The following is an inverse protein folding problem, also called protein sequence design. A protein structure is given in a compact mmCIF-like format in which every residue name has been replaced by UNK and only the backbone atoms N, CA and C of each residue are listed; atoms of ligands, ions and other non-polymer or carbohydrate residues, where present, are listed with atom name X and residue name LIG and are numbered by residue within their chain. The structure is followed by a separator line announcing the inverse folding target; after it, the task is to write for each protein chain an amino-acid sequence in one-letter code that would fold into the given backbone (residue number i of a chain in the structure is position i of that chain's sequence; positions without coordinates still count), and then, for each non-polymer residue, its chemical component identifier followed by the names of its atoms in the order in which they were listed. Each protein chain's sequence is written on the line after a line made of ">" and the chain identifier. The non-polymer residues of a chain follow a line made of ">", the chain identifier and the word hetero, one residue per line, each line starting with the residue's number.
data_IF_017853892622
#
_entry.id   IF_017853892622
#
_cell.length_a   1.000
_cell.length_b   1.000
_cell.length_c   1.000
_cell.angle_alpha   90.00
_cell.angle_beta   90.00
_cell.angle_gamma   90.00
#
_symmetry.space_group_name_H-M   'P 1'
#
loop_
_entity.id
_entity.type
_entity.pdbx_description
1 polymer ?
#
# COMPACT_ATOMS: atom_id res chain seq x y z
N UNK A 1 4.96 11.94 -39.83
CA UNK A 1 4.47 13.80 -39.25
C UNK A 1 3.75 13.49 -38.00
N UNK A 2 2.59 12.65 -38.37
CA UNK A 2 1.25 12.80 -37.13
C UNK A 2 2.43 11.34 -35.88
N UNK A 3 3.19 10.43 -36.24
CA UNK A 3 4.26 10.14 -35.57
C UNK A 3 4.68 10.47 -34.21
N UNK A 4 5.63 11.92 -34.63
CA UNK A 4 5.99 12.64 -33.77
C UNK A 4 5.53 13.44 -33.48
N UNK A 5 4.12 13.59 -33.46
CA UNK A 5 2.90 14.78 -32.64
C UNK A 5 2.56 14.09 -31.32
N UNK A 6 2.74 12.67 -31.82
CA UNK A 6 2.16 11.60 -30.92
C UNK A 6 2.61 11.41 -29.67
N UNK A 7 3.90 10.95 -30.24
CA UNK A 7 5.23 10.81 -29.21
C UNK A 7 5.49 12.17 -28.08
N UNK A 8 5.34 13.36 -28.64
CA UNK A 8 5.43 14.82 -28.13
C UNK A 8 4.03 14.66 -27.09
N UNK A 9 2.76 14.72 -27.61
CA UNK A 9 2.14 14.70 -26.87
C UNK A 9 1.76 13.89 -25.41
N UNK A 10 2.03 12.39 -25.93
CA UNK A 10 2.52 11.14 -25.02
C UNK A 10 3.45 11.61 -24.22
N UNK A 11 4.61 12.04 -24.48
CA UNK A 11 5.75 12.59 -23.73
C UNK A 11 5.79 13.80 -22.54
N UNK A 12 4.78 14.64 -23.13
CA UNK A 12 4.50 15.90 -22.49
C UNK A 12 3.31 15.27 -21.46
N UNK A 13 2.28 14.18 -22.07
CA UNK A 13 1.56 13.97 -20.77
C UNK A 13 1.93 13.23 -20.01
N UNK A 14 2.67 12.41 -20.29
CA UNK A 14 3.81 11.52 -19.51
C UNK A 14 4.56 12.83 -18.45
N UNK A 15 4.85 13.65 -18.85
CA UNK A 15 6.31 14.25 -18.16
C UNK A 15 5.00 15.40 -17.51
N UNK A 16 3.89 15.75 -18.20
CA UNK A 16 3.42 16.86 -16.93
C UNK A 16 2.49 16.08 -16.03
N UNK A 17 1.74 14.70 -16.04
CA UNK A 17 1.60 13.60 -14.86
C UNK A 17 3.13 13.77 -13.43
N UNK A 18 4.11 13.94 -13.98
CA UNK A 18 5.25 13.81 -13.56
C UNK A 18 5.55 15.21 -12.83
N UNK A 19 5.23 16.54 -13.13
CA UNK A 19 4.75 18.03 -12.55
C UNK A 19 4.23 18.44 -12.03
N UNK A 20 2.93 17.64 -11.83
CA UNK A 20 1.63 17.67 -10.35
C UNK A 20 2.92 17.57 -9.41
N UNK A 21 3.39 18.48 -9.03
CA UNK A 21 3.95 18.85 -7.38
C UNK A 21 3.03 19.02 -6.52
N UNK A 22 2.58 17.79 -6.20
CA UNK A 22 2.00 17.53 -5.22
C UNK A 22 2.26 18.45 -3.71
N UNK A 23 1.61 19.70 -4.08
CA UNK A 23 2.08 20.43 -2.85
C UNK A 23 1.74 19.33 -1.57
N UNK A 24 2.58 19.05 -0.69
CA UNK A 24 2.63 18.50 0.44
C UNK A 24 1.30 18.94 1.19
N UNK A 25 0.40 18.48 0.88
CA UNK A 25 -0.60 18.90 2.08
C UNK A 25 -0.05 17.72 3.01
N UNK A 26 -0.16 18.67 4.22
CA UNK A 26 -0.37 17.89 5.74
C UNK A 26 -0.89 16.26 5.38
N UNK A 27 -0.16 15.33 5.03
CA UNK A 27 -0.87 13.94 4.84
C UNK A 27 -1.48 13.41 6.01
N UNK A 28 -2.45 13.91 6.69
CA UNK A 28 -3.32 13.43 7.82
C UNK A 28 -3.77 12.37 7.15
N UNK A 29 -3.62 11.57 7.56
CA UNK A 29 -4.26 10.38 7.37
C UNK A 29 -5.10 9.31 8.88
N UNK A 30 -4.89 8.21 8.49
CA UNK A 30 -5.39 7.24 9.80
C UNK A 30 -4.35 7.71 10.88
N UNK A 31 -5.52 7.53 12.09
CA UNK A 31 -4.38 7.69 13.26
C UNK A 31 -4.06 6.48 13.83
N UNK A 32 -4.54 5.49 13.48
CA UNK A 32 -3.94 3.82 13.32
C UNK A 32 -3.03 3.96 12.77
N UNK A 33 -2.16 4.87 11.64
CA UNK A 33 -0.55 4.67 11.30
C UNK A 33 0.15 4.59 12.00
N UNK A 34 -0.10 5.49 13.85
CA UNK A 34 1.14 5.77 14.34
C UNK A 34 2.17 4.18 15.04
N UNK A 35 1.15 3.12 14.87
CA UNK A 35 1.87 1.95 14.98
C UNK A 35 2.40 1.25 14.07
N UNK A 36 3.62 0.70 14.49
CA UNK A 36 4.25 -0.37 13.74
C UNK A 36 5.12 0.72 12.86
N UNK A 37 5.39 0.35 11.03
CA UNK A 37 5.42 0.87 10.04
C UNK A 37 4.88 1.76 9.10
N UNK A 38 3.38 1.51 9.78
CA UNK A 38 2.23 2.52 9.05
C UNK A 38 0.70 1.79 8.57
N UNK A 39 0.49 2.17 7.88
CA UNK A 39 -0.48 1.56 7.23
C UNK A 39 -0.05 0.84 5.93
N UNK A 40 -0.47 -0.04 5.91
CA UNK A 40 0.17 -0.78 4.98
C UNK A 40 -0.64 -0.50 3.49
N UNK A 41 0.18 0.18 2.25
CA UNK A 41 -0.79 0.41 0.84
C UNK A 41 -0.16 -0.49 0.07
N UNK A 42 -0.81 -1.95 0.06
CA UNK A 42 -1.06 -2.41 -1.13
C UNK A 42 -1.28 -2.19 -2.75
N UNK A 43 -0.96 -2.67 -3.53
CA UNK A 43 -1.84 -1.64 -4.64
C UNK A 43 -2.19 -3.12 -5.55
N UNK A 44 -3.39 -4.14 -5.46
CA UNK A 44 -3.17 -5.07 -6.19
C UNK A 44 -3.35 -4.90 -8.09
N UNK A 45 -3.29 -3.34 -8.57
CA UNK A 45 -3.54 -3.04 -9.39
C UNK A 45 -5.55 -2.66 -10.07
N UNK A 46 -5.95 -3.48 -10.79
CA UNK A 46 -7.06 -3.42 -11.28
C UNK A 46 -7.71 -4.50 -9.81
N UNK A 47 -7.15 -5.56 -9.96
CA UNK A 47 -7.51 -6.40 -8.77
C UNK A 47 -8.21 -6.09 -7.07
N UNK A 48 -7.63 -4.67 -7.43
CA UNK A 48 -8.27 -3.98 -6.01
C UNK A 48 -9.70 -4.00 -5.75
N UNK A 49 -10.33 -4.10 -6.68
CA UNK A 49 -11.55 -4.35 -7.37
C UNK A 49 -12.48 -5.66 -6.85
N UNK A 50 -11.56 -6.63 -6.30
CA UNK A 50 -11.86 -7.89 -6.24
C UNK A 50 -11.07 -8.12 -4.86
N UNK A 51 -11.25 -6.94 -3.89
CA UNK A 51 -10.75 -7.59 -2.87
C UNK A 51 -9.05 -7.20 -2.47
N UNK A 52 -8.53 -6.77 -3.43
CA UNK A 52 -7.13 -6.83 -3.36
C UNK A 52 -6.59 -7.86 -3.35
N UNK A 53 -6.93 -9.09 -4.53
CA UNK A 53 -6.42 -10.87 -4.20
C UNK A 53 -5.13 -10.37 -5.18
N UNK A 54 -3.74 -11.23 -5.06
CA UNK A 54 -2.94 -11.16 -6.07
C UNK A 54 -2.23 -12.55 -5.83
N UNK A 55 -2.49 -13.19 -5.11
CA UNK A 55 -1.22 -14.23 -4.66
C UNK A 55 -1.33 -15.28 -5.91
N UNK A 56 -2.21 -15.31 -6.58
CA UNK A 56 -2.29 -16.51 -7.71
C UNK A 56 -2.63 -15.83 -8.86
N UNK A 57 -3.19 -14.38 -8.85
CA UNK A 57 -3.48 -13.70 -9.98
C UNK A 57 -2.75 -14.14 -11.02
N UNK A 58 -2.89 -14.68 -12.06
CA UNK A 58 -1.92 -14.73 -13.84
C UNK A 58 -3.15 -14.14 -14.97
N UNK A 59 -2.63 -13.08 -15.44
CA UNK A 59 -3.44 -12.43 -16.03
C UNK A 59 -2.15 -12.08 -17.73
N UNK A 60 -2.33 -11.86 -18.65
CA UNK A 60 -1.09 -11.57 -19.84
C UNK A 60 -1.39 -9.99 -19.96
N UNK A 61 -2.02 -9.04 -19.18
CA UNK A 61 -2.27 -7.42 -19.94
C UNK A 61 -1.60 -6.93 -18.45
N UNK A 62 -1.95 -7.07 -17.36
CA UNK A 62 -1.60 -6.96 -16.07
C UNK A 62 -0.31 -7.03 -15.09
N UNK A 63 0.29 -6.10 -14.65
CA UNK A 63 1.98 -6.42 -14.29
C UNK A 63 0.96 -6.93 -11.92
N UNK A 64 1.24 -7.79 -11.77
CA UNK A 64 0.89 -8.28 -11.04
C UNK A 64 2.71 -8.46 -9.61
N UNK A 65 2.66 -7.38 -9.06
CA UNK A 65 4.23 -7.25 -9.03
C UNK A 65 4.25 -7.40 -6.98
N UNK A 66 2.91 -8.01 -6.78
CA UNK A 66 2.67 -8.84 -5.50
C UNK A 66 3.12 -10.22 -5.22
N UNK A 67 3.41 -10.71 -6.80
CA UNK A 67 3.67 -12.57 -5.98
C UNK A 67 4.24 -12.03 -8.01
N UNK A 68 5.98 -12.43 -7.91
CA UNK A 68 6.70 -12.06 -9.04
C UNK A 68 6.65 -13.50 -9.89
N UNK A 69 6.48 -14.61 -9.80
CA UNK A 69 5.88 -15.39 -10.42
C UNK A 69 5.00 -15.49 -11.32
N UNK A 70 4.41 -14.63 -11.41
CA UNK A 70 3.44 -14.14 -11.96
C UNK A 70 3.71 -13.26 -13.37
N UNK A 71 4.23 -12.98 -13.23
CA UNK A 71 5.55 -12.35 -14.51
C UNK A 71 5.51 -13.16 -15.91
N UNK A 72 5.37 -14.38 -15.86
CA UNK A 72 5.39 -15.52 -16.33
C UNK A 72 4.10 -15.69 -17.14
N UNK A 73 2.76 -14.97 -16.71
CA UNK A 73 1.73 -14.90 -17.40
C UNK A 73 1.28 -13.79 -18.55
N UNK A 74 2.12 -12.94 -18.37
CA UNK A 74 2.38 -11.57 -19.24
C UNK A 74 2.98 -12.11 -20.52
N UNK A 75 2.18 -11.55 -22.10
CA UNK A 75 2.35 -12.05 -23.49
C UNK A 75 3.70 -11.53 -24.14
N UNK A 76 4.27 -12.59 -24.60
CA UNK A 76 5.48 -12.34 -25.39
C UNK A 76 6.16 -11.42 -26.15
N UNK A 77 5.60 -10.34 -26.55
CA UNK A 77 5.76 -9.94 -27.95
C UNK A 77 5.23 -8.10 -27.10
N UNK A 78 5.11 -7.97 -25.75
CA UNK A 78 4.86 -6.94 -25.50
C UNK A 78 5.57 -6.02 -24.56
N UNK A 79 5.94 -4.96 -24.59
CA UNK A 79 6.21 -3.89 -23.19
C UNK A 79 4.67 -3.05 -22.15
N UNK A 80 5.09 -3.61 -20.94
CA UNK A 80 4.11 -3.01 -20.13
C UNK A 80 4.81 -2.41 -19.72
N UNK A 81 3.69 -1.16 -19.05
CA UNK A 81 3.96 0.03 -18.28
C UNK A 81 2.48 0.08 -17.11
N UNK A 82 2.59 0.05 -16.37
CA UNK A 82 1.48 0.26 -15.74
C UNK A 82 1.34 1.12 -14.27
N UNK A 83 0.58 1.97 -14.19
CA UNK A 83 0.38 2.85 -12.87
C UNK A 83 -0.55 3.02 -12.01
N UNK A 84 -0.58 3.28 -10.95
CA UNK A 84 -1.52 3.34 -10.36
C UNK A 84 -1.88 4.27 -9.14
N UNK A 85 -2.95 4.99 -9.14
CA UNK A 85 -3.21 6.17 -7.73
C UNK A 85 -4.49 5.72 -6.87
N UNK A 86 -4.43 6.21 -5.80
CA UNK A 86 -5.47 6.07 -4.74
C UNK A 86 -5.61 7.13 -4.25
N UNK A 87 -7.18 7.08 -4.26
CA UNK A 87 -7.77 8.61 -3.55
C UNK A 87 -8.56 7.97 -2.26
N UNK A 88 -8.17 8.49 -1.03
CA UNK A 88 -9.29 7.78 0.17
C UNK A 88 -10.03 9.37 0.64
N UNK A 89 -11.02 8.99 1.02
CA UNK A 89 -11.96 9.86 2.05
C UNK A 89 -12.65 9.38 3.60
N UNK A 90 -12.39 9.33 4.66
CA UNK A 90 -12.27 8.81 5.78
C UNK A 90 -13.00 9.54 6.97
N UNK A 91 -13.98 9.52 7.29
CA UNK A 91 -14.95 10.42 8.56
C UNK A 91 -14.98 9.35 9.68
N UNK A 92 -14.14 10.18 10.31
CA UNK A 92 -13.48 9.88 11.63
C UNK A 92 -14.26 10.20 12.84
N UNK A 93 -15.32 9.24 13.70
CA UNK A 93 -16.21 9.51 14.60
C UNK A 93 -15.46 9.15 15.99
N UNK A 94 -15.77 9.52 17.26
CA UNK A 94 -15.63 8.87 18.25
C UNK A 94 -16.86 9.22 19.13
N UNK A 95 -17.21 9.17 20.60
CA UNK A 95 -18.46 9.58 21.28
C UNK A 95 -18.34 11.02 21.73
N UNK A 96 -17.63 11.63 21.30
CA UNK A 96 -17.92 12.87 21.59
C UNK A 96 -17.45 14.37 19.90
N UNK A 97 -16.69 13.46 19.02
CA UNK A 97 -16.45 14.41 18.39
C UNK A 97 -16.57 13.36 16.90
N UNK A 98 -15.96 14.60 15.81
CA UNK A 98 -16.19 14.16 14.60
C UNK A 98 -15.33 14.61 14.18
N UNK A 99 -14.12 14.30 12.74
CA UNK A 99 -13.26 14.37 12.19
C UNK A 99 -13.52 14.30 10.85
N UNK A 100 -12.80 14.03 9.50
CA UNK A 100 -12.47 13.49 8.35
C UNK A 100 -11.46 13.87 8.02
N UNK A 101 -10.74 13.44 6.82
CA UNK A 101 -9.40 13.49 6.49
C UNK A 101 -9.66 13.15 4.91
N UNK A 102 -8.88 13.70 3.47
CA UNK A 102 -8.64 13.27 2.40
C UNK A 102 -6.97 13.16 1.92
N UNK A 103 -6.68 11.69 1.50
CA UNK A 103 -5.09 11.67 1.12
C UNK A 103 -5.13 10.86 -0.31
N UNK A 104 -4.04 11.70 -0.74
CA UNK A 104 -4.28 11.09 -2.34
C UNK A 104 -2.87 10.70 -2.57
N UNK A 105 -2.63 9.04 -2.67
CA UNK A 105 -1.48 8.24 -2.56
C UNK A 105 -0.90 7.64 -4.67
N UNK A 106 0.22 8.12 -4.81
CA UNK A 106 1.38 7.19 -5.68
C UNK A 106 0.75 5.97 -5.31
N UNK A 107 0.52 4.76 -5.93
CA UNK A 107 0.54 3.93 -4.70
C UNK A 107 1.87 2.76 -5.98
N UNK A 108 1.52 3.02 -7.05
CA UNK A 108 2.77 1.82 -8.01
C UNK A 108 2.85 2.92 -9.19
N UNK A 109 4.05 2.80 -10.04
CA UNK A 109 4.97 2.51 -11.23
C UNK A 109 5.63 0.56 -11.75
N UNK A 110 5.34 0.44 -12.82
CA UNK A 110 5.93 -0.69 -13.02
C UNK A 110 5.57 -0.94 -14.22
N UNK A 111 6.69 -1.66 -14.65
CA UNK A 111 7.20 -2.27 -15.94
C UNK A 111 7.42 -3.55 -16.26
N UNK A 112 7.42 -4.21 -17.28
CA UNK A 112 7.78 -5.55 -17.11
C UNK A 112 7.64 -5.94 -18.88
N UNK A 113 8.65 -6.83 -19.09
CA UNK A 113 8.96 -7.60 -20.29
C UNK A 113 9.24 -8.74 -20.43
N UNK A 114 9.33 -9.49 -21.52
CA UNK A 114 9.89 -10.88 -21.55
C UNK A 114 11.41 -10.53 -21.92
N UNK A 115 12.61 -10.87 -20.99
CA UNK A 115 13.77 -10.93 -21.49
C UNK A 115 13.97 -12.13 -22.34
N UNK A 116 13.88 -13.32 -22.21
CA UNK A 116 13.92 -15.22 -22.66
C UNK A 116 12.81 -15.60 -22.64
N UNK A 117 12.91 -17.08 -23.75
CA UNK A 117 11.45 -17.82 -23.88
C UNK A 117 10.66 -17.96 -22.56
N UNK A 118 11.28 -18.40 -21.60
CA UNK A 118 10.71 -18.56 -20.10
C UNK A 118 11.08 -17.76 -19.00
N UNK A 119 12.18 -16.58 -19.70
CA UNK A 119 12.43 -15.25 -18.67
C UNK A 119 11.77 -14.02 -18.59
N UNK A 120 10.87 -13.65 -17.41
CA UNK A 120 10.42 -12.42 -17.42
C UNK A 120 10.70 -11.23 -16.33
N UNK A 121 10.81 -9.91 -16.61
CA UNK A 121 11.57 -9.23 -15.94
C UNK A 121 10.75 -7.99 -15.39
N UNK A 122 10.53 -7.78 -14.29
CA UNK A 122 9.52 -6.60 -14.22
C UNK A 122 10.61 -5.61 -13.33
N UNK A 123 10.21 -4.29 -13.66
CA UNK A 123 11.19 -3.58 -12.39
C UNK A 123 9.89 -2.22 -12.34
N UNK A 124 9.83 -1.90 -10.93
CA UNK A 124 9.04 -1.09 -10.69
C UNK A 124 9.38 0.33 -9.27
N UNK A 125 8.42 1.13 -9.23
CA UNK A 125 8.24 1.84 -7.85
C UNK A 125 7.47 1.70 -6.82
N UNK A 126 7.03 1.31 -6.04
CA UNK A 126 5.71 1.22 -5.35
C UNK A 126 5.97 1.63 -3.95
N UNK A 127 4.88 1.93 -3.06
CA UNK A 127 4.27 2.56 -1.43
C UNK A 127 4.41 1.16 -0.75
N UNK A 128 4.90 1.22 0.29
CA UNK A 128 4.91 -0.18 0.71
C UNK A 128 4.01 0.38 2.90
N UNK A 129 4.76 1.47 2.84
CA UNK A 129 3.73 1.89 3.68
C UNK A 129 3.31 3.33 3.85
N UNK A 130 2.35 4.13 4.75
CA UNK A 130 2.12 5.45 5.09
C UNK A 130 1.81 5.91 6.34
N UNK A 131 2.39 6.81 6.93
CA UNK A 131 2.06 7.50 8.10
C UNK A 131 1.70 8.91 8.01
N UNK A 132 0.77 8.96 8.50
CA UNK A 132 0.00 10.47 8.36
C UNK A 132 -1.33 10.58 9.46
N UNK A 133 -0.97 11.11 11.02
CA UNK A 133 -2.00 11.59 11.82
C UNK A 133 -1.80 12.46 12.64
N UNK A 134 -2.51 13.40 12.99
CA UNK A 134 -2.42 14.19 14.06
C UNK A 134 -3.65 14.29 15.29
N UNK A 135 -2.86 13.86 15.78
CA UNK A 135 -3.60 13.51 17.75
C UNK A 135 -3.71 14.44 18.44
N UNK A 136 -4.33 14.77 19.23
CA UNK A 136 -4.43 15.90 20.43
C UNK A 136 -5.11 15.05 21.40
N UNK A 137 -4.51 15.18 22.98
CA UNK A 137 -5.02 14.71 23.78
C UNK A 137 -4.91 15.50 25.17
N UNK A 138 -6.05 15.84 25.72
CA UNK A 138 -6.39 16.43 27.19
C UNK A 138 -5.85 15.14 28.17
N UNK A 139 -4.57 15.70 28.94
CA UNK A 139 -4.37 14.70 29.95
C UNK A 139 -4.67 15.86 31.20
N UNK A 140 -4.75 15.16 32.23
CA UNK A 140 -4.37 15.24 33.64
C UNK A 140 -3.06 15.39 34.26
N UNK A 141 -2.72 16.46 35.04
CA UNK A 141 -1.06 15.84 35.54
C UNK A 141 -1.58 15.96 36.79
N UNK A 142 -0.58 14.34 36.41
CA UNK A 142 0.03 13.25 37.41
C UNK A 142 -0.15 14.33 39.17
N UNK A 143 -0.71 14.57 39.85
CA UNK A 143 -0.84 14.88 41.25
C UNK A 143 -1.54 16.10 41.35
N UNK A 144 -2.44 16.37 40.25
CA UNK A 144 -2.93 17.77 40.34
C UNK A 144 -4.60 17.34 40.03
N UNK A 145 -5.80 18.13 40.66
CA UNK A 145 -7.17 17.80 40.34
C UNK A 145 -7.31 18.90 39.13
N UNK A 146 -6.46 20.05 39.52
CA UNK A 146 -7.42 21.01 38.32
C UNK A 146 -6.18 21.46 37.02
N UNK A 147 -5.08 21.16 36.93
CA UNK A 147 -4.33 21.02 36.03
C UNK A 147 -4.03 20.60 35.13
N UNK A 148 -4.23 20.54 33.64
CA UNK A 148 -3.96 19.81 32.61
C UNK A 148 -3.21 20.59 31.65
N UNK A 149 -2.66 19.17 31.35
CA UNK A 149 -1.33 19.60 29.77
C UNK A 149 -1.59 19.00 28.19
N UNK A 150 -1.85 19.22 27.19
CA UNK A 150 -2.43 19.14 26.30
C UNK A 150 -0.94 18.63 25.41
N UNK A 151 -1.28 17.16 24.76
CA UNK A 151 -0.26 16.51 23.98
C UNK A 151 -0.95 16.58 22.85
N UNK A 152 -0.22 17.04 21.90
CA UNK A 152 -0.40 16.77 20.04
C UNK A 152 0.69 16.04 19.75
N UNK A 153 0.37 15.10 18.90
CA UNK A 153 1.33 14.12 18.40
C UNK A 153 0.97 13.97 16.89
N UNK A 154 1.98 14.22 16.25
CA UNK A 154 2.11 14.33 14.61
C UNK A 154 2.86 12.96 14.38
N UNK A 155 2.49 12.41 13.02
CA UNK A 155 3.88 12.16 12.19
C UNK A 155 3.07 11.68 10.74
N UNK A 156 4.01 12.02 10.00
CA UNK A 156 4.40 11.62 8.69
C UNK A 156 5.63 11.07 7.94
N UNK A 157 5.37 10.47 6.64
CA UNK A 157 5.90 9.68 5.95
C UNK A 157 5.89 8.33 5.64
N UNK A 158 6.88 7.41 4.91
CA UNK A 158 6.65 5.93 5.16
C UNK A 158 7.76 5.18 4.26
N UNK A 159 7.49 4.11 3.89
CA UNK A 159 8.06 3.59 3.26
C UNK A 159 8.00 3.00 1.42
N UNK A 160 8.59 3.30 1.00
CA UNK A 160 8.41 3.04 -0.36
C UNK A 160 9.89 1.63 -0.95
N UNK A 161 9.47 1.40 -1.90
CA UNK A 161 10.88 0.29 -2.35
C UNK A 161 10.61 0.71 -3.86
N UNK A 162 11.83 0.29 -4.72
CA UNK A 162 12.37 0.49 -5.99
C UNK A 162 12.57 -1.16 -6.36
N UNK A 163 12.12 -1.96 -7.02
CA UNK A 163 12.31 -2.93 -7.13
C UNK A 163 12.43 -3.42 -8.72
N UNK A 164 13.61 -4.57 -8.59
CA UNK A 164 14.19 -5.29 -9.85
C UNK A 164 13.23 -7.03 -9.56
N UNK A 165 12.38 -6.95 -10.30
CA UNK A 165 11.97 -8.73 -10.69
C UNK A 165 12.31 -9.82 -11.35
N UNK A 166 12.06 -10.86 -11.36
CA UNK A 166 12.78 -12.05 -12.59
C UNK A 166 11.72 -12.81 -12.34
N UNK A 167 10.65 -13.73 -12.87
CA UNK A 167 10.21 -14.65 -13.31
C UNK A 167 10.71 -15.74 -14.45
N UNK A 168 10.32 -16.96 -13.77
CA UNK A 168 10.84 -17.71 -14.80
C UNK A 168 9.83 -19.25 -14.78
N UNK A 169 9.69 -19.93 -15.70
CA UNK A 169 8.17 -20.71 -16.09
C UNK A 169 8.80 -22.07 -16.50
N UNK A 170 8.42 -23.08 -15.94
CA UNK A 170 8.67 -24.28 -15.95
C UNK A 170 7.46 -25.28 -16.36
N UNK A 171 7.04 -25.88 -17.74
CA UNK A 171 5.48 -26.31 -17.75
C UNK A 171 4.26 -25.32 -17.02
N UNK A 172 3.76 -25.82 -15.82
CA UNK A 172 2.44 -25.40 -15.17
C UNK A 172 3.30 -24.61 -13.61
N UNK A 173 4.16 -24.96 -13.56
CA UNK A 173 5.21 -24.46 -12.09
C UNK A 173 5.79 -22.52 -12.83
N UNK A 174 5.83 -22.04 -11.96
CA UNK A 174 6.22 -20.31 -12.13
C UNK A 174 6.90 -20.14 -11.10
N UNK A 175 7.81 -19.74 -10.76
CA UNK A 175 8.79 -19.30 -9.77
C UNK A 175 9.23 -17.49 -9.59
N UNK A 176 9.26 -16.65 -9.27
CA UNK A 176 9.97 -15.96 -9.42
C UNK A 176 10.60 -15.07 -8.09
N UNK A 177 11.60 -13.95 -7.57
CA UNK A 177 11.75 -13.22 -7.24
C UNK A 177 11.91 -11.78 -7.21
N UNK A 178 11.27 -11.00 -6.45
CA UNK A 178 11.70 -9.47 -6.21
C UNK A 178 12.62 -9.14 -5.33
N UNK A 179 13.64 -8.49 -5.99
CA UNK A 179 14.87 -7.57 -5.25
C UNK A 179 14.36 -5.78 -4.70
N UNK A 180 13.77 -5.95 -4.06
CA UNK A 180 13.61 -4.38 -3.79
C UNK A 180 14.75 -3.55 -2.68
N UNK A 181 14.94 -2.48 -2.80
CA UNK A 181 15.91 -1.54 -2.44
C UNK A 181 14.43 -0.59 -1.61
N UNK A 182 13.89 -0.70 -0.24
CA UNK A 182 13.75 -0.18 0.90
C UNK A 182 14.06 1.08 1.26
N UNK A 183 13.34 2.28 1.11
CA UNK A 183 13.89 3.45 1.33
C UNK A 183 12.59 4.54 2.04
N UNK A 184 13.05 4.87 2.76
CA UNK A 184 11.92 6.25 3.73
C UNK A 184 12.30 6.95 5.09
N UNK A 185 11.29 7.73 4.88
CA UNK A 185 11.69 8.81 6.30
C UNK A 185 10.56 9.03 6.75
N UNK A 186 10.31 8.23 8.15
CA UNK A 186 9.09 8.43 9.08
C UNK A 186 9.54 9.56 10.01
N UNK A 187 9.04 10.62 10.30
CA UNK A 187 8.85 11.55 11.57
C UNK A 187 7.99 11.50 12.71
N UNK A 188 8.33 11.49 13.68
CA UNK A 188 7.35 11.76 14.83
C UNK A 188 7.70 12.68 15.44
N UNK A 189 6.27 13.88 15.62
CA UNK A 189 6.32 14.64 16.66
C UNK A 189 5.61 15.08 17.49
N UNK A 190 5.93 15.30 18.61
CA UNK A 190 5.48 15.24 20.01
C UNK A 190 5.29 16.88 20.58
N UNK A 191 4.52 17.69 20.69
CA UNK A 191 4.68 18.86 21.31
C UNK A 191 3.23 18.90 22.91
N UNK A 192 4.23 19.20 24.43
CA UNK A 192 3.19 18.90 24.87
C UNK A 192 3.02 20.70 25.74
N UNK A 193 1.82 20.85 25.63
CA UNK A 193 1.46 22.23 25.85
C UNK A 193 0.53 22.07 27.42
N UNK A 194 0.97 22.66 29.12
CA UNK A 194 0.79 23.28 29.79
C UNK A 194 -0.39 23.91 29.84
N UNK A 195 -1.46 24.35 30.85
CA UNK A 195 -2.63 25.10 30.50
C UNK A 195 -1.88 26.45 31.70
N UNK A 196 -0.71 26.37 32.09
CA UNK A 196 -0.38 26.98 33.11
C UNK A 196 0.48 28.29 32.30
N UNK A 197 0.06 29.27 32.62
CA UNK A 197 0.68 30.66 32.25
C UNK A 197 2.17 30.90 32.86
N UNK A 198 2.56 31.34 31.68
CA UNK A 198 4.63 31.29 32.15
C UNK A 198 5.03 29.66 31.82
N UNK A 199 4.73 28.52 31.73
CA UNK A 199 4.85 27.16 31.75
C UNK A 199 5.75 27.07 30.20
N UNK A 200 6.53 26.27 29.91
CA UNK A 200 7.54 25.53 28.98
C UNK A 200 6.67 25.02 28.29
N UNK A 201 6.75 25.18 26.45
CA UNK A 201 6.35 24.24 26.23
C UNK A 201 7.18 22.98 25.26
N UNK A 202 6.84 21.78 25.86
CA UNK A 202 8.13 21.17 25.22
C UNK A 202 8.10 20.53 23.81
N UNK A 203 9.27 20.48 22.54
CA UNK A 203 8.81 19.89 21.53
C UNK A 203 10.19 19.01 21.56
N UNK A 204 9.37 17.38 20.94
CA UNK A 204 10.39 16.61 20.87
C UNK A 204 9.89 16.12 18.91
N UNK A 205 11.20 15.74 17.99
CA UNK A 205 11.13 15.26 17.12
C UNK A 205 12.04 14.28 16.68
N UNK A 206 11.47 13.13 16.30
CA UNK A 206 12.18 11.94 15.66
C UNK A 206 12.24 11.98 14.44
N UNK A 207 13.56 11.61 13.60
CA UNK A 207 13.31 11.55 12.32
C UNK A 207 13.99 9.87 12.19
N UNK A 208 12.88 9.31 11.84
CA UNK A 208 13.89 7.70 10.87
C UNK A 208 14.01 7.38 9.83
N UNK A 209 15.22 7.27 9.29
CA UNK A 209 15.64 7.30 7.97
C UNK A 209 16.02 5.52 7.74
N UNK A 210 14.94 5.26 7.06
CA UNK A 210 15.40 3.79 6.96
C UNK A 210 15.72 3.43 5.15
N UNK A 211 16.81 2.55 4.92
CA UNK A 211 17.14 1.89 3.79
C UNK A 211 17.81 1.24 3.73
N UNK A 212 17.52 -0.66 2.99
CA UNK A 212 17.63 -1.50 3.06
C UNK A 212 17.35 -2.53 1.91
N UNK A 213 18.03 -3.67 1.41
CA UNK A 213 17.67 -4.34 0.75
C UNK A 213 16.63 -5.30 0.84
N UNK A 214 15.39 -6.32 0.67
CA UNK A 214 14.21 -6.99 0.84
C UNK A 214 13.84 -7.85 -0.45
N UNK A 215 14.13 -9.18 -0.42
CA UNK A 215 13.78 -10.21 -1.37
C UNK A 215 12.27 -10.36 -0.86
N UNK A 216 11.50 -10.93 -2.03
CA UNK A 216 10.06 -11.44 -2.08
C UNK A 216 10.28 -12.56 -3.29
N UNK A 217 10.67 -13.46 -2.48
CA UNK A 217 10.26 -14.89 -3.34
C UNK A 217 8.80 -15.36 -3.52
N UNK A 218 8.47 -15.73 -5.02
CA UNK A 218 6.99 -16.04 -5.04
C UNK A 218 7.22 -17.32 -6.20
N UNK A 219 5.85 -18.13 -5.94
CA UNK A 219 5.49 -18.90 -6.26
C UNK A 219 4.02 -19.68 -7.24
N UNK A 220 3.99 -19.94 -8.11
CA UNK A 220 2.51 -20.26 -8.51
C UNK A 220 2.59 -21.65 -9.59
N UNK A 221 1.68 -22.28 -9.26
CA UNK A 221 1.44 -23.64 -9.93
C UNK A 221 -0.07 -23.84 -10.64
N UNK A 222 0.17 -23.85 -11.71
CA UNK A 222 -1.46 -23.85 -12.64
C UNK A 222 -2.24 -25.44 -13.37
N UNK A 223 -3.16 -25.35 -12.37
CA UNK A 223 -3.61 -26.97 -12.75
C UNK A 223 -4.61 -26.87 -13.60
N UNK A 224 -4.38 -27.17 -15.23
CA UNK A 224 -6.27 -27.32 -16.19
C UNK A 224 -6.72 -28.62 -15.87
N UNK A 225 -7.69 -28.25 -14.83
CA UNK A 225 -8.99 -29.25 -14.21
C UNK A 225 -9.52 -30.16 -15.79
N UNK A 226 -9.69 -28.94 -16.82
CA UNK A 226 -11.00 -29.33 -18.10
C UNK A 226 -10.43 -28.14 -18.77
N UNK A 227 -10.93 -28.14 -20.52
CA UNK A 227 -10.84 -27.42 -21.22
C UNK A 227 -11.14 -26.13 -21.14
N UNK A 228 -12.14 -25.93 -19.73
CA UNK A 228 -12.95 -24.35 -19.67
C UNK A 228 -12.60 -24.53 -18.24
N UNK A 229 -11.90 -24.97 -17.47
CA UNK A 229 -11.64 -24.74 -16.04
C UNK A 229 -10.36 -24.76 -15.39
N UNK A 230 -9.36 -23.32 -15.15
CA UNK A 230 -8.38 -23.88 -14.28
C UNK A 230 -8.05 -23.27 -13.20
N UNK A 231 -7.15 -23.97 -12.15
CA UNK A 231 -6.80 -23.53 -11.04
C UNK A 231 -5.82 -22.86 -10.85
N UNK A 232 -5.68 -22.17 -10.54
CA UNK A 232 -4.27 -21.32 -10.23
C UNK A 232 -3.86 -21.54 -8.60
N UNK A 233 -2.67 -21.65 -8.01
CA UNK A 233 -2.50 -21.88 -6.01
C UNK A 233 -1.14 -20.88 -6.24
N UNK A 234 -1.13 -20.13 -5.64
CA UNK A 234 0.06 -18.74 -5.32
C UNK A 234 0.85 -18.74 -4.05
N UNK A 235 1.94 -18.67 -4.01
CA UNK A 235 2.45 -18.09 -2.74
C UNK A 235 3.47 -16.78 -2.69
N UNK A 236 3.45 -15.93 -2.05
CA UNK A 236 5.02 -15.32 -1.73
C UNK A 236 5.00 -14.48 -0.51
N UNK A 237 5.96 -14.67 -0.05
CA UNK A 237 6.62 -14.02 1.21
C UNK A 237 7.55 -13.46 1.58
N UNK A 238 7.95 -13.18 2.26
CA UNK A 238 9.34 -12.08 3.00
C UNK A 238 9.80 -12.46 4.03
N UNK A 239 11.06 -12.38 3.95
CA UNK A 239 11.63 -13.41 5.44
C UNK A 239 11.66 -12.14 6.68
N UNK A 240 11.73 -12.74 8.06
CA UNK A 240 12.22 -11.59 9.06
C UNK A 240 13.69 -11.46 8.91
N UNK A 241 13.60 -9.99 8.78
CA UNK A 241 14.96 -9.18 8.15
C UNK A 241 15.31 -7.51 9.30
N UNK A 242 16.47 -7.32 9.33
CA UNK A 242 16.46 -6.32 10.09
C UNK A 242 16.88 -4.72 9.37
N UNK A 243 15.91 -4.24 9.22
CA UNK A 243 16.26 -3.07 8.15
C UNK A 243 16.98 -1.79 9.03
N UNK A 244 18.10 -1.39 8.25
CA UNK A 244 19.21 -0.30 8.66
C UNK A 244 18.05 0.76 8.91
N UNK A 245 18.27 1.24 10.09
CA UNK A 245 17.85 2.69 10.62
C UNK A 245 18.89 3.70 10.82
N UNK A 246 18.55 5.13 10.87
CA UNK A 246 19.37 6.07 11.60
C UNK A 246 18.01 6.70 12.19
N UNK A 247 18.28 7.39 13.62
CA UNK A 247 17.09 8.32 13.94
C UNK A 247 17.82 9.34 14.06
N UNK A 248 17.11 10.50 14.34
CA UNK A 248 17.74 11.79 14.72
C UNK A 248 16.93 12.31 15.67
N UNK A 249 17.28 12.51 16.92
CA UNK A 249 16.49 12.68 17.48
C UNK A 249 16.50 14.38 18.77
N UNK A 250 15.24 15.18 18.43
CA UNK A 250 15.70 16.62 18.71
C UNK A 250 14.51 16.92 20.06
N UNK A 251 15.09 17.59 21.57
CA UNK A 251 14.11 17.86 22.41
C UNK A 251 14.45 19.47 22.56
N UNK A 252 13.59 20.53 22.57
CA UNK A 252 13.70 21.64 23.24
C UNK A 252 12.42 22.32 23.83
N UNK A 253 12.65 23.16 24.52
CA UNK A 253 11.50 23.77 25.87
C UNK A 253 11.50 25.61 24.67
N UNK A 254 9.87 25.82 24.84
CA UNK A 254 9.67 27.08 24.59
C UNK A 254 9.26 27.59 25.44
N UNK A 255 10.00 28.73 26.27
CA UNK A 255 9.16 29.92 26.95
C UNK A 255 7.75 30.66 26.64
N UNK A 256 6.23 29.88 26.91
CA UNK A 256 5.26 30.64 26.03
C UNK A 256 5.09 32.44 26.16
N UNK A 257 5.65 32.76 27.16
CA UNK A 257 5.67 34.13 27.26
C UNK A 257 6.99 34.89 26.77
N UNK A 258 8.43 34.55 26.87
CA UNK A 258 9.27 34.95 26.21
C UNK A 258 9.65 34.84 24.70
N UNK A 259 9.13 33.49 24.61
CA UNK A 259 9.35 33.03 22.94
C UNK A 259 11.06 32.44 23.08
N UNK A 260 11.28 32.60 23.92
CA UNK A 260 13.38 32.06 23.87
C UNK A 260 12.50 30.31 23.95
N UNK A 261 13.63 30.02 23.28
CA UNK A 261 14.14 28.63 23.01
C UNK A 261 15.32 27.47 23.51
N UNK A 262 14.94 26.77 24.31
CA UNK A 262 15.98 26.37 25.52
C UNK A 262 16.16 24.80 24.78
N UNK A 263 17.42 24.39 24.12
CA UNK A 263 17.46 23.13 23.50
C UNK A 263 17.66 21.92 24.90
N UNK A 264 16.98 21.18 25.27
CA UNK A 264 16.43 20.31 26.58
C UNK A 264 17.56 18.86 26.15
N UNK A 265 17.84 18.58 24.90
CA UNK A 265 18.81 17.60 24.57
C UNK A 265 19.62 17.54 23.08
N UNK A 266 21.00 17.57 23.30
CA UNK A 266 21.52 17.63 22.00
C UNK A 266 21.34 16.41 20.58
N UNK A 267 21.34 16.83 19.27
CA UNK A 267 20.99 15.91 18.42
C UNK A 267 21.94 14.78 18.52
N UNK A 268 20.84 13.46 19.19
CA UNK A 268 21.56 12.24 19.44
C UNK A 268 21.36 11.35 18.09
N UNK A 269 22.14 11.08 16.83
CA UNK A 269 21.90 10.60 15.85
C UNK A 269 22.26 8.81 16.75
N UNK A 270 20.95 8.18 16.75
CA UNK A 270 21.75 6.71 17.10
C UNK A 270 21.74 5.75 15.31
N UNK A 271 22.11 4.76 15.44
CA UNK A 271 21.86 4.04 14.62
C UNK A 271 21.37 2.58 15.19
N UNK A 272 21.02 2.27 14.36
CA UNK A 272 20.14 0.64 14.81
C UNK A 272 19.47 -0.02 13.29
N UNK A 273 18.14 -0.73 14.47
CA UNK A 273 17.60 -1.38 13.00
C UNK A 273 15.89 -1.50 13.11
N UNK A 274 15.13 -1.59 12.41
CA UNK A 274 14.17 -2.35 12.36
C UNK A 274 13.61 -3.34 12.34
N UNK A 275 13.19 -4.27 12.93
CA UNK A 275 13.01 -5.72 12.64
C UNK A 275 11.80 -6.15 12.10
N UNK A 276 12.10 -5.97 10.51
CA UNK A 276 10.77 -6.13 9.43
C UNK A 276 10.11 -7.75 9.69
N UNK A 277 9.43 -8.13 10.24
CA UNK A 277 8.45 -9.13 9.98
C UNK A 277 8.21 -9.94 9.26
N UNK A 278 8.41 -11.33 9.54
CA UNK A 278 7.85 -12.18 8.30
C UNK A 278 6.49 -12.12 7.97
N UNK A 279 6.19 -12.11 6.41
CA UNK A 279 5.15 -12.22 5.79
C UNK A 279 4.94 -13.00 4.53
N UNK A 280 3.44 -13.97 4.92
CA UNK A 280 3.48 -14.49 3.62
C UNK A 280 1.55 -14.18 3.07
N UNK A 281 1.68 -14.43 2.03
CA UNK A 281 0.49 -14.27 0.78
C UNK A 281 0.29 -14.89 0.33
N UNK A 282 -0.75 -16.42 0.53
CA UNK A 282 -1.37 -17.21 -0.34
C UNK A 282 -2.50 -17.34 -0.66
N UNK A 283 -2.78 -17.80 -1.76
CA UNK A 283 -3.72 -17.75 -2.26
C UNK A 283 -4.52 -18.74 -3.83
N UNK A 284 -5.76 -18.58 -3.81
CA UNK A 284 -5.72 -19.50 -5.28
C UNK A 284 -6.81 -18.55 -6.18
N UNK A 285 -6.74 -18.76 -7.69
CA UNK A 285 -7.51 -18.37 -8.59
C UNK A 285 -8.02 -19.40 -9.42
N UNK A 286 -9.81 -19.43 -9.25
CA UNK A 286 -10.31 -20.60 -10.15
C UNK A 286 -11.00 -19.66 -11.36
N UNK A 287 -10.79 -20.24 -12.74
CA UNK A 287 -10.94 -19.44 -13.55
C UNK A 287 -11.72 -20.57 -14.57
N UNK A 288 -13.24 -19.92 -15.09
CA UNK A 288 -14.21 -20.83 -15.56
C UNK A 288 -14.71 -20.36 -16.52
N UNK A 289 -14.27 -20.45 -18.17
CA UNK A 289 -14.78 -20.44 -19.53
C UNK A 289 -13.85 -18.99 -20.12
N UNK A 290 -12.99 -18.50 -19.48
CA UNK A 290 -12.26 -17.39 -19.75
C UNK A 290 -13.17 -16.04 -19.79
N UNK A 291 -14.69 -16.46 -18.80
CA UNK A 291 -15.52 -15.11 -18.54
C UNK A 291 -15.79 -14.93 -16.74
N UNK A 292 -15.13 -15.98 -16.22
CA UNK A 292 -15.73 -16.10 -14.32
C UNK A 292 -13.66 -16.04 -14.26
N UNK A 293 -13.63 -15.04 -13.52
CA UNK A 293 -12.45 -15.47 -12.11
C UNK A 293 -12.72 -15.45 -10.61
N UNK A 294 -12.79 -16.51 -9.94
CA UNK A 294 -13.18 -16.40 -8.63
C UNK A 294 -11.64 -16.45 -7.96
N UNK A 295 -11.07 -15.50 -6.95
CA UNK A 295 -9.93 -15.67 -6.40
C UNK A 295 -10.19 -15.57 -4.79
N UNK A 296 -9.41 -16.21 -4.06
CA UNK A 296 -9.64 -15.44 -3.07
C UNK A 296 -7.60 -16.07 -2.14
N UNK A 297 -7.36 -14.57 -1.72
CA UNK A 297 -5.82 -14.63 -0.43
C UNK A 297 -6.42 -14.48 0.99
N UNK A 298 -5.31 -15.19 1.20
CA UNK A 298 -4.93 -14.86 3.00
C UNK A 298 -3.31 -14.30 3.32
N UNK A 299 -3.49 -13.55 3.98
CA UNK A 299 -2.15 -12.57 4.65
C UNK A 299 -2.19 -13.07 5.66
N UNK A 300 -0.16 -13.71 6.43
CA UNK A 300 0.03 -13.21 7.66
C UNK A 300 1.15 -12.30 7.35
N UNK A 301 1.05 -11.81 8.48
CA UNK A 301 2.60 -11.30 9.09
C UNK A 301 3.14 -11.53 10.24
N UNK A 302 3.42 -11.64 11.02
CA UNK A 302 3.99 -11.95 12.10
C UNK A 302 4.66 -10.47 13.10
N UNK A 303 3.80 -9.63 13.08
CA UNK A 303 3.94 -8.26 13.77
C UNK A 303 4.52 -8.29 15.18
N UNK A 304 3.83 -9.32 15.70
CA UNK A 304 4.63 -9.78 17.31
C UNK A 304 6.36 -9.93 17.53
N UNK A 305 6.70 -9.61 16.26
CA UNK A 305 8.47 -9.83 16.56
C UNK A 305 9.00 -8.75 15.98
N UNK A 306 8.06 -7.28 16.16
CA UNK A 306 8.16 -6.13 15.19
C UNK A 306 9.21 -5.43 16.44
N UNK A 307 9.74 -5.02 15.99
CA UNK A 307 11.06 -4.26 16.91
C UNK A 307 11.38 -3.15 16.42
N UNK A 308 11.83 -1.72 17.12
CA UNK A 308 12.02 -0.33 16.89
C UNK A 308 13.33 -0.53 17.71
N UNK A 309 14.52 -0.82 16.94
CA UNK A 309 15.75 0.10 18.04
C UNK A 309 15.97 -1.19 18.77
N UNK A 310 15.30 -2.01 18.41
CA UNK A 310 15.67 -3.35 19.94
C UNK A 310 14.93 -3.41 20.72
N UNK A 311 13.47 -2.06 20.54
CA UNK A 311 12.63 -2.27 21.45
C UNK A 311 11.25 -3.20 20.76
N UNK A 312 10.63 -3.91 21.25
CA UNK A 312 9.52 -4.31 20.63
C UNK A 312 7.85 -3.55 21.20
N UNK A 313 7.26 -3.46 20.28
CA UNK A 313 6.36 -2.37 19.82
C UNK A 313 4.57 -3.36 20.06
N UNK A 314 5.01 -4.54 20.96
CA UNK A 314 3.99 -5.13 21.46
C UNK A 314 2.43 -5.27 20.49
N UNK A 315 2.73 -5.38 19.39
CA UNK A 315 1.94 -5.47 18.22
C UNK A 315 1.35 -7.52 18.23
N UNK A 316 0.27 -7.35 18.15
CA UNK A 316 -0.19 -8.61 17.53
C UNK A 316 -0.04 -8.91 16.54
N UNK A 317 -0.73 -10.34 15.95
CA UNK A 317 0.14 -10.43 14.12
C UNK A 317 -1.25 -10.05 13.76
N UNK A 318 -0.69 -10.23 12.35
CA UNK A 318 -1.69 -9.64 11.44
C UNK A 318 -2.03 -10.62 10.42
N UNK A 319 -3.53 -10.70 10.22
CA UNK A 319 -4.17 -11.34 9.38
C UNK A 319 -5.14 -10.76 8.44
N UNK A 320 -4.93 -10.95 7.17
CA UNK A 320 -6.03 -10.07 6.09
C UNK A 320 -6.36 -11.45 5.47
N UNK A 321 -7.67 -11.78 5.17
CA UNK A 321 -8.51 -12.17 4.24
C UNK A 321 -9.43 -11.59 3.03
N UNK A 322 -9.27 -12.10 2.21
CA UNK A 322 -9.62 -11.14 0.89
C UNK A 322 -10.71 -12.30 -0.15
N UNK A 323 -11.75 -12.28 -0.56
CA UNK A 323 -12.36 -12.54 -1.53
C UNK A 323 -12.79 -12.07 -3.06
N UNK A 324 -12.63 -11.97 -4.58
CA UNK A 324 -13.11 -11.33 -5.20
C UNK A 324 -13.25 -12.17 -5.85
N UNK A 325 -14.48 -11.74 -7.43
CA UNK A 325 -15.15 -12.04 -8.76
C UNK A 325 -15.15 -11.20 -9.34
N UNK A 326 -14.93 -11.82 -10.75
CA UNK A 326 -14.48 -10.89 -12.19
C UNK A 326 -15.17 -11.87 -13.19
N UNK A 327 -15.84 -11.17 -13.63
CA UNK A 327 -17.13 -11.59 -14.57
C UNK A 327 -16.69 -10.84 -16.37
N UNK A 328 -16.53 -11.34 -17.42
CA UNK A 328 -16.12 -10.68 -18.64
C UNK A 328 -17.20 -11.10 -19.20
N UNK A 329 -18.20 -11.04 -20.10
CA UNK A 329 -18.89 -11.26 -21.03
C UNK A 329 -18.39 -11.75 -21.84
N UNK A 330 -17.52 -11.02 -22.40
CA UNK A 330 -17.21 -11.48 -23.86
C UNK A 330 -15.47 -11.16 -24.67
N UNK A 331 -14.39 -11.78 -23.93
CA UNK A 331 -13.39 -10.87 -23.98
C UNK A 331 -12.56 -10.26 -25.44
N UNK A 332 -13.75 -10.91 -26.89
CA UNK A 332 -13.27 -10.12 -28.00
C UNK A 332 -14.70 -9.65 -28.64
N UNK A 333 -15.79 -9.12 -27.69
CA UNK A 333 -16.59 -8.68 -27.89
C UNK A 333 -17.00 -7.19 -28.75
N UNK A 334 -17.74 -7.28 -29.75
CA UNK A 334 -17.78 -6.06 -30.66
C UNK A 334 -18.00 -4.83 -30.03
N UNK A 335 -18.54 -4.88 -28.26
CA UNK A 335 -18.87 -3.64 -27.73
C UNK A 335 -18.26 -3.50 -26.71
N UNK A 336 -17.66 -2.64 -26.04
CA UNK A 336 -17.03 -1.90 -25.28
C UNK A 336 -17.32 -2.97 -23.93
N UNK A 337 -18.76 -2.96 -23.43
CA UNK A 337 -19.08 -3.21 -22.42
C UNK A 337 -19.44 -5.03 -22.13
N UNK A 338 -19.15 -5.19 -23.39
CA UNK A 338 -18.85 -6.54 -23.56
C UNK A 338 -17.13 -7.07 -23.27
N UNK A 339 -16.31 -6.59 -23.58
CA UNK A 339 -14.84 -6.87 -23.12
C UNK A 339 -14.85 -6.42 -21.76
N UNK A 340 -15.39 -5.24 -20.96
CA UNK A 340 -15.21 -4.56 -19.88
C UNK A 340 -15.14 -6.29 -18.83
N UNK A 341 -14.42 -6.25 -17.94
CA UNK A 341 -14.08 -6.99 -16.87
C UNK A 341 -14.69 -6.11 -15.83
N UNK A 342 -15.97 -7.01 -15.02
CA UNK A 342 -16.56 -6.28 -14.26
C UNK A 342 -16.14 -6.95 -12.57
N UNK A 343 -16.04 -6.52 -11.46
CA UNK A 343 -15.65 -7.18 -10.58
C UNK A 343 -16.07 -6.46 -9.54
N UNK A 344 -16.00 -7.57 -8.35
CA UNK A 344 -16.47 -7.44 -6.83
C UNK A 344 -15.97 -8.02 -5.73
N UNK A 345 -16.00 -7.59 -4.74
CA UNK A 345 -14.84 -8.67 -3.41
C UNK A 345 -14.98 -8.08 -2.61
N UNK A 346 -14.35 -8.41 -1.21
CA UNK A 346 -14.41 -7.64 -0.43
C UNK A 346 -12.95 -7.94 0.92
N UNK A 347 -12.89 -7.58 1.63
CA UNK A 347 -11.62 -8.30 2.44
C UNK A 347 -12.16 -7.49 3.68
N UNK A 348 -11.19 -8.07 4.80
CA UNK A 348 -11.21 -8.27 6.23
C UNK A 348 -9.96 -8.05 6.74
N UNK A 349 -9.55 -7.25 7.78
CA UNK A 349 -8.27 -7.24 8.02
C UNK A 349 -8.10 -7.05 9.46
N UNK A 350 -7.51 -7.91 10.52
CA UNK A 350 -7.02 -7.97 11.78
C UNK A 350 -5.63 -7.35 11.65
N UNK A 351 -5.71 -5.93 12.34
CA UNK A 351 -4.70 -5.28 11.81
C UNK A 351 -3.22 -5.74 12.72
N UNK A 352 -3.45 -6.31 14.06
CA UNK A 352 -2.37 -6.37 15.06
C UNK A 352 -2.75 -5.50 16.40
N UNK A 353 -3.17 -4.29 15.80
CA UNK A 353 -3.41 -3.64 16.95
C UNK A 353 -4.02 -3.27 17.93
N UNK A 354 -3.82 -3.65 19.72
CA UNK A 354 -4.72 -3.60 20.33
C UNK A 354 -4.42 -2.29 21.09
N UNK A 355 -5.66 -1.90 21.49
CA UNK A 355 -5.98 -0.83 22.18
C UNK A 355 -6.87 -0.78 23.37
N UNK A 356 -6.28 -0.88 24.62
CA UNK A 356 -7.08 -1.07 25.98
C UNK A 356 -7.83 -2.55 25.72
N UNK A 357 -7.47 -3.49 25.56
CA UNK A 357 -7.74 -4.52 25.23
C UNK A 357 -9.17 -4.57 23.74
N UNK A 358 -8.95 -3.89 23.17
CA UNK A 358 -10.05 -3.90 22.27
C UNK A 358 -8.92 -4.09 20.36
N UNK A 359 -9.55 -4.76 19.84
CA UNK A 359 -8.46 -5.27 18.33
C UNK A 359 -9.08 -4.18 17.59
N UNK A 360 -8.27 -4.02 16.70
CA UNK A 360 -8.68 -2.54 15.61
C UNK A 360 -8.62 -3.46 14.20
N UNK A 361 -9.79 -3.33 13.74
CA UNK A 361 -10.55 -4.51 12.71
C UNK A 361 -10.67 -3.57 11.75
N UNK A 362 -10.85 -3.86 10.15
CA UNK A 362 -11.07 -3.34 8.89
C UNK A 362 -11.89 -4.25 8.11
N UNK A 363 -12.96 -3.96 7.94
CA UNK A 363 -14.14 -4.87 7.03
C UNK A 363 -14.19 -3.88 5.97
N UNK A 364 -14.37 -4.15 4.52
CA UNK A 364 -14.33 -3.22 3.34
C UNK A 364 -14.85 -3.96 2.56
N UNK A 365 -16.07 -3.30 1.44
CA UNK A 365 -16.51 -4.14 0.10
C UNK A 365 -16.32 -3.76 -1.01
N UNK A 366 -15.25 -3.89 -2.23
CA UNK A 366 -14.95 -3.55 -3.37
C UNK A 366 -15.86 -3.62 -4.39
N UNK A 367 -15.73 -2.77 -5.46
CA UNK A 367 -16.32 -3.25 -6.70
C UNK A 367 -15.21 -2.31 -8.02
N UNK A 368 -15.39 -2.25 -8.77
CA UNK A 368 -15.10 -2.07 -10.20
C UNK A 368 -15.25 -2.57 -11.37
N UNK A 369 -14.36 -1.99 -12.59
CA UNK A 369 -14.20 -2.62 -13.38
C UNK A 369 -12.64 -2.42 -14.21
N UNK A 370 -12.33 -2.82 -15.21
CA UNK A 370 -11.62 -3.09 -16.20
C UNK A 370 -11.53 -2.75 -17.86
N UNK A 371 -11.80 -1.63 -18.28
CA UNK A 371 -11.87 -1.90 -19.36
C UNK A 371 -10.49 -1.41 -20.59
N UNK A 372 -10.67 -2.56 -21.26
CA UNK A 372 -9.60 -2.92 -22.33
C UNK A 372 -9.79 -1.56 -23.75
N UNK A 373 -8.77 -0.66 -24.08
CA UNK A 373 -9.12 0.24 -25.24
C UNK A 373 -8.00 -0.32 -26.23
N UNK A 374 -8.47 -0.55 -27.17
CA UNK A 374 -7.69 -0.86 -28.48
C UNK A 374 -6.81 0.39 -29.11
N UNK A 375 -5.72 0.42 -29.57
CA UNK A 375 -4.64 1.35 -30.37
C UNK A 375 -4.96 0.61 -31.59
N UNK A 376 -4.70 2.08 -32.68
CA UNK A 376 -4.75 1.31 -34.19
C UNK A 376 -3.37 0.77 -33.93
N UNK A 377 -2.52 0.51 -33.24
CA UNK A 377 -1.32 -0.07 -33.67
C UNK A 377 -1.62 -1.84 -32.74
N UNK A 378 -2.34 -2.32 -32.41
CA UNK A 378 -2.08 -3.49 -32.00
C UNK A 378 -2.35 -2.97 -30.35
N UNK A 379 -1.97 -2.18 -29.82
CA UNK A 379 -1.47 -1.97 -28.58
C UNK A 379 -2.84 -2.05 -27.72
N UNK A 380 -2.74 -2.17 -26.94
CA UNK A 380 -4.25 -2.06 -25.34
C UNK A 380 -3.94 -1.16 -24.36
N UNK A 381 -4.58 -0.14 -24.41
CA UNK A 381 -4.93 0.62 -22.81
C UNK A 381 -5.60 -0.24 -21.75
N UNK A 382 -5.16 -0.50 -20.90
CA UNK A 382 -6.17 -1.01 -20.12
C UNK A 382 -6.48 -0.10 -18.86
N UNK A 383 -7.59 0.34 -18.71
CA UNK A 383 -8.49 1.58 -17.81
C UNK A 383 -8.98 0.76 -16.73
N UNK A 384 -8.45 0.34 -15.48
CA UNK A 384 -9.45 0.19 -14.07
C UNK A 384 -9.69 1.42 -13.09
N UNK A 385 -10.53 1.00 -12.33
CA UNK A 385 -11.07 1.93 -11.71
C UNK A 385 -12.00 1.02 -10.58
N UNK A 386 -11.21 1.10 -9.31
CA UNK A 386 -11.93 0.24 -7.93
C UNK A 386 -12.45 1.23 -6.57
N UNK A 387 -13.77 1.08 -6.37
CA UNK A 387 -14.30 1.71 -5.04
C UNK A 387 -13.72 0.73 -4.09
N UNK A 388 -13.58 1.00 -2.50
CA UNK A 388 -13.81 0.36 -1.56
C UNK A 388 -14.33 0.99 -0.53
N UNK A 389 -15.29 0.60 -0.38
CA UNK A 389 -16.31 1.22 1.11
C UNK A 389 -16.18 0.35 2.31
N UNK A 390 -15.46 0.91 3.33
CA UNK A 390 -15.64 0.33 4.57
C UNK A 390 -15.35 1.09 5.85
N UNK A 391 -14.71 -0.30 6.77
CA UNK A 391 -15.13 0.39 7.95
C UNK A 391 -13.65 -0.13 8.83
N UNK A 392 -13.17 0.79 9.61
CA UNK A 392 -11.67 0.81 10.58
C UNK A 392 -12.22 0.80 11.98
N UNK A 393 -11.68 0.01 12.97
CA UNK A 393 -11.50 0.56 14.56
C UNK A 393 -13.02 0.61 14.67
N UNK A 394 -13.40 1.09 15.96
CA UNK A 394 -14.88 1.01 16.74
C UNK A 394 -14.51 2.62 17.76
N UNK A 395 -15.71 2.97 18.00
CA UNK A 395 -15.61 4.02 19.32
C UNK A 395 -16.16 3.35 20.51
N UNK A 396 -15.62 1.98 20.97
CA UNK A 396 -15.72 1.81 22.08
C UNK A 396 -14.40 1.96 23.01
N UNK A 397 -14.64 1.98 24.62
CA UNK A 397 -13.49 2.48 25.07
C UNK A 397 -13.01 3.45 24.55
N UNK A 398 -13.99 4.56 24.01
CA UNK A 398 -13.42 5.89 23.63
C UNK A 398 -12.40 6.18 22.37
N UNK A 399 -12.26 4.75 21.49
CA UNK A 399 -11.46 4.60 20.32
C UNK A 399 -12.12 5.44 18.87
N UNK A 400 -11.52 5.56 18.16
CA UNK A 400 -11.77 5.73 16.92
C UNK A 400 -12.40 5.25 15.58
N UNK A 401 -13.62 5.35 15.49
CA UNK A 401 -13.84 4.25 13.96
C UNK A 401 -13.74 5.19 12.88
N UNK A 402 -13.29 4.52 11.79
CA UNK A 402 -13.56 5.33 10.57
C UNK A 402 -14.67 4.60 9.62
N UNK A 403 -15.05 5.49 9.23
CA UNK A 403 -15.53 5.02 7.80
C UNK A 403 -14.89 5.54 6.70
N UNK A 404 -14.68 5.07 5.74
CA UNK A 404 -14.15 4.97 4.38
C UNK A 404 -13.94 4.66 3.18
N UNK A 405 -14.24 5.91 2.26
CA UNK A 405 -14.14 5.54 0.78
C UNK A 405 -12.91 5.81 -0.09
N UNK A 406 -12.30 4.55 -1.10
CA UNK A 406 -11.36 4.83 -2.00
C UNK A 406 -11.74 4.70 -2.73
N UNK A 407 -10.87 5.40 -3.58
CA UNK A 407 -11.05 5.36 -4.90
C UNK A 407 -9.79 4.88 -5.96
N UNK A 408 -9.71 3.67 -6.34
CA UNK A 408 -8.17 3.34 -7.02
C UNK A 408 -8.38 3.03 -8.69
N UNK A 409 -7.60 4.63 -9.28
CA UNK A 409 -7.60 4.48 -10.74
C UNK A 409 -5.98 3.59 -10.86
N UNK A 410 -6.09 2.29 -11.71
CA UNK A 410 -5.01 1.79 -12.68
C UNK A 410 -5.24 2.06 -13.84
N UNK A 411 -3.85 2.35 -14.78
CA UNK A 411 -4.04 2.44 -16.06
C UNK A 411 -2.74 1.59 -16.75
N UNK A 412 -2.82 0.92 -17.37
CA UNK A 412 -2.08 -0.16 -17.81
C UNK A 412 -1.99 0.28 -19.66
N UNK A 413 -0.03 0.24 -19.81
CA UNK A 413 -0.45 0.15 -21.20
C UNK A 413 0.63 -0.78 -22.16
N UNK A 414 -0.06 -1.55 -22.87
CA UNK A 414 0.55 -2.75 -23.25
C UNK A 414 1.23 -2.50 -25.18
N UNK A 415 2.40 -2.18 -25.38
CA UNK A 415 2.91 -2.00 -26.73
C UNK A 415 3.41 -3.04 -27.14
N UNK A 416 3.78 -3.21 -28.28
CA UNK A 416 4.63 -4.48 -29.29
C UNK A 416 5.62 -4.01 -29.01
N UNK A 417 6.93 -4.58 -28.55
CA UNK A 417 7.94 -4.82 -28.31
C UNK A 417 9.18 -5.01 -29.69
N UNK A 418 8.48 -5.83 -30.15
CA UNK A 418 9.13 -6.05 -31.57
C UNK A 418 7.99 -6.25 -32.85
N UNK A 419 8.44 -5.70 -33.76
CA UNK A 419 8.10 -5.55 -35.17
C UNK A 419 8.23 -6.95 -35.64
#
# INVERSE_FOLDING_TARGET
>A
RYRTIMKRIFLITFLSIFIFKVYGQDNIGTPYSVYGIGLQTENAGPYNAMGGVAAAMRDNGNINYLNPASYTALDTTRLYFQFGVTGEYAHLSTYKENASYRVAQNTAFNLAFRLHKNMYMSLGFTEKSDIGYDLSYINVIPGSSDSYFQQNIQGEGGLNDVYLGLGWRYKNLSIGLNTSLIFGKIEKRQTLTTMIEGSKIIKTSENNRIHDVLFTPGIQYTLNLSPKSILTLGSAFNFTQKLRSKTDYMAYSVNSSTNTTEMLNDLTLKRGYIKYPFRILSGFDFRYNRKWDIAGDYTFQKMSVYEEFGKNQELKDYHKAALGLSWTPERLGRYWWQRNSYMLGGYFIHSGIDIKNVDINTYAITFGSQIPFYTARNGILLLGVAFDLGIRGTEQNGLIQEKFAKVRINVGVNEFWKD
#
